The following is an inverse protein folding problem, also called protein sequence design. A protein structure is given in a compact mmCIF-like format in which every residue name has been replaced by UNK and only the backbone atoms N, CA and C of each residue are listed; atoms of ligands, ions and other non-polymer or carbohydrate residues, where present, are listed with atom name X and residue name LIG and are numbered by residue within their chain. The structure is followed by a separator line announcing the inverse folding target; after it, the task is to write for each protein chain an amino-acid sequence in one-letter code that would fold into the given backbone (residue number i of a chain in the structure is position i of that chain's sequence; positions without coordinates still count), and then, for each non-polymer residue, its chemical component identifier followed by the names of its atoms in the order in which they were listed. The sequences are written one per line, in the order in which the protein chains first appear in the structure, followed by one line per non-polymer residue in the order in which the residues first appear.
data_IF_257137467998
#
_entry.id   IF_257137467998
#
_cell.length_a   1.000
_cell.length_b   1.000
_cell.length_c   1.000
_cell.angle_alpha   90.00
_cell.angle_beta   90.00
_cell.angle_gamma   90.00
#
_symmetry.space_group_name_H-M   'P 1'
#
loop_
_entity.id
_entity.type
_entity.pdbx_description
1 polymer ?
#
# COMPACT_ATOMS: atom_id res chain seq x y z
N UNK A 1 -63.25 -71.77 -8.47
CA UNK A 1 -62.43 -70.85 -9.61
C UNK A 1 -63.01 -69.55 -8.41
N UNK A 2 -60.75 -69.53 -8.33
CA UNK A 2 -60.48 -67.78 -7.63
C UNK A 2 -61.51 -66.68 -7.16
N UNK A 3 -61.32 -66.78 -5.91
CA UNK A 3 -61.00 -65.60 -4.85
C UNK A 3 -59.51 -65.14 -4.93
N UNK A 4 -59.57 -63.90 -5.87
CA UNK A 4 -58.48 -62.86 -5.73
C UNK A 4 -58.75 -62.17 -4.30
N UNK A 5 -57.98 -61.84 -3.48
CA UNK A 5 -58.25 -61.18 -2.09
C UNK A 5 -57.34 -60.08 -2.39
N UNK A 6 -58.12 -58.55 -2.08
CA UNK A 6 -57.48 -57.39 -2.23
C UNK A 6 -56.72 -57.56 -1.11
N UNK A 7 -55.08 -57.21 -1.45
CA UNK A 7 -54.58 -56.93 0.05
C UNK A 7 -54.62 -55.25 0.39
N UNK A 8 -55.48 -54.44 1.35
CA UNK A 8 -55.34 -53.46 1.81
C UNK A 8 -54.19 -53.20 2.13
N UNK A 9 -53.26 -52.87 2.32
CA UNK A 9 -51.82 -52.72 3.12
C UNK A 9 -52.32 -50.98 3.90
N UNK A 10 -52.54 -50.82 5.27
CA UNK A 10 -52.95 -49.81 5.31
C UNK A 10 -52.15 -48.77 5.78
N UNK A 11 -51.78 -47.50 5.17
CA UNK A 11 -50.68 -46.66 4.64
C UNK A 11 -50.59 -45.80 5.96
N UNK A 12 -49.79 -46.24 7.26
CA UNK A 12 -49.74 -45.36 8.50
C UNK A 12 -49.34 -44.19 7.87
N UNK A 13 -49.89 -42.90 7.88
CA UNK A 13 -49.81 -41.55 7.60
C UNK A 13 -48.12 -41.28 8.40
N UNK A 14 -47.86 -41.49 10.03
CA UNK A 14 -46.35 -41.51 10.04
C UNK A 14 -45.40 -41.71 9.23
N UNK A 15 -45.36 -43.28 8.91
CA UNK A 15 -44.45 -43.79 7.52
C UNK A 15 -43.98 -43.16 6.71
N UNK A 16 -45.46 -42.56 6.60
CA UNK A 16 -44.98 -41.31 5.08
C UNK A 16 -44.17 -40.29 5.24
N UNK A 17 -44.68 -39.55 6.69
CA UNK A 17 -43.84 -38.00 7.01
C UNK A 17 -42.19 -38.44 7.77
N UNK A 18 -41.92 -39.97 8.03
CA UNK A 18 -40.74 -39.73 8.62
C UNK A 18 -39.70 -39.87 7.12
N UNK A 19 -40.26 -40.78 6.27
CA UNK A 19 -39.62 -40.91 5.03
C UNK A 19 -39.55 -39.54 4.63
N UNK A 20 -40.68 -38.64 4.54
CA UNK A 20 -40.77 -36.90 3.83
C UNK A 20 -39.50 -36.37 5.05
N UNK A 21 -39.46 -36.35 5.76
CA UNK A 21 -38.39 -35.74 6.96
C UNK A 21 -37.05 -36.09 6.48
N UNK A 22 -36.43 -37.44 6.07
CA UNK A 22 -35.85 -38.17 5.89
C UNK A 22 -35.05 -37.76 4.81
N UNK A 23 -35.91 -37.79 3.50
CA UNK A 23 -35.72 -37.39 2.42
C UNK A 23 -34.87 -35.51 2.49
N UNK A 24 -36.23 -34.72 3.66
CA UNK A 24 -35.64 -33.50 3.33
C UNK A 24 -34.70 -32.84 4.02
N UNK A 25 -33.99 -33.90 4.85
CA UNK A 25 -32.91 -33.76 5.40
C UNK A 25 -32.27 -33.91 5.16
N UNK A 26 -31.78 -34.83 4.48
CA UNK A 26 -30.75 -35.23 2.86
C UNK A 26 -30.74 -34.10 1.94
N UNK A 27 -31.78 -33.75 1.93
CA UNK A 27 -31.44 -32.79 0.40
C UNK A 27 -31.14 -31.14 1.35
N UNK A 28 -31.34 -30.78 2.45
CA UNK A 28 -30.54 -29.74 3.32
C UNK A 28 -28.94 -30.10 4.14
N UNK A 29 -28.58 -31.22 3.90
CA UNK A 29 -27.29 -31.86 4.25
C UNK A 29 -26.64 -31.54 2.55
N UNK A 30 -27.06 -31.97 1.89
CA UNK A 30 -26.68 -31.96 0.39
C UNK A 30 -26.30 -30.29 -0.03
N UNK A 31 -27.25 -29.64 0.54
CA UNK A 31 -27.29 -27.86 0.14
C UNK A 31 -26.31 -27.17 1.18
N UNK A 32 -26.03 -27.84 2.11
CA UNK A 32 -25.08 -27.15 3.28
C UNK A 32 -23.85 -27.86 3.00
N UNK A 33 -23.21 -29.01 1.92
CA UNK A 33 -22.30 -29.14 1.64
C UNK A 33 -21.92 -28.53 0.32
N UNK A 34 -22.87 -28.51 -0.75
CA UNK A 34 -22.55 -27.77 -1.83
C UNK A 34 -21.97 -26.49 -1.69
N UNK A 35 -22.44 -26.06 -0.25
CA UNK A 35 -22.44 -24.30 -0.56
C UNK A 35 -21.03 -24.19 0.27
N UNK A 36 -20.73 -25.40 1.34
CA UNK A 36 -19.43 -25.27 2.16
C UNK A 36 -18.59 -25.50 0.86
N UNK A 37 -17.87 -26.13 -0.23
CA UNK A 37 -17.44 -26.58 -0.60
C UNK A 37 -16.72 -25.90 -1.96
N UNK A 38 -18.23 -24.69 -2.37
CA UNK A 38 -18.30 -24.18 -3.42
C UNK A 38 -17.84 -22.56 -3.36
N UNK A 39 -17.78 -22.39 -1.59
CA UNK A 39 -17.65 -20.51 -1.22
C UNK A 39 -16.78 -20.36 -1.34
N UNK A 40 -15.28 -21.23 -1.11
CA UNK A 40 -14.19 -20.72 -0.75
C UNK A 40 -13.61 -20.35 -1.73
N UNK A 41 -13.39 -20.25 -3.00
CA UNK A 41 -12.11 -19.73 -4.13
C UNK A 41 -12.46 -18.34 -4.05
N UNK A 42 -13.38 -17.42 -3.57
CA UNK A 42 -13.56 -16.19 -3.98
C UNK A 42 -13.41 -15.35 -2.68
N UNK A 43 -13.20 -15.61 -1.34
CA UNK A 43 -13.17 -15.45 -0.04
C UNK A 43 -11.23 -15.18 -0.40
N UNK A 44 -10.56 -16.25 -0.31
CA UNK A 44 -8.99 -16.59 -0.62
C UNK A 44 -8.30 -15.50 -1.71
N UNK A 45 -8.95 -15.46 -2.80
CA UNK A 45 -8.82 -14.34 -3.89
C UNK A 45 -8.30 -13.37 -3.04
N UNK A 46 -9.75 -12.33 -2.55
CA UNK A 46 -9.75 -10.78 -2.57
C UNK A 46 -8.87 -10.77 -1.30
N UNK A 47 -8.57 -11.95 -0.25
CA UNK A 47 -7.52 -11.52 0.85
C UNK A 47 -6.11 -11.89 0.94
N UNK A 48 -6.26 -12.65 -0.74
CA UNK A 48 -4.86 -12.51 -1.24
C UNK A 48 -4.20 -11.36 -2.07
N UNK A 49 -5.00 -10.45 -2.87
CA UNK A 49 -5.27 -9.45 -3.33
C UNK A 49 -4.95 -8.52 -2.30
N UNK A 50 -5.78 -8.23 -1.01
CA UNK A 50 -5.22 -7.37 -0.33
C UNK A 50 -4.04 -7.03 0.33
N UNK A 51 -3.49 -8.11 0.55
CA UNK A 51 -2.61 -8.50 0.97
C UNK A 51 -1.63 -8.00 0.27
N UNK A 52 -1.43 -8.08 -1.36
CA UNK A 52 -0.37 -8.31 -1.89
C UNK A 52 -0.43 -6.36 -2.61
N UNK A 53 -1.61 -6.13 -2.60
CA UNK A 53 -2.07 -4.57 -2.54
C UNK A 53 -1.38 -3.56 -1.03
N UNK A 54 -1.48 -3.99 -0.14
CA UNK A 54 -0.70 -3.67 0.76
C UNK A 54 0.69 -3.79 0.95
N UNK A 55 1.27 -4.83 0.84
CA UNK A 55 2.76 -4.92 0.32
C UNK A 55 3.33 -4.16 -0.73
N UNK A 56 2.78 -3.78 -1.88
CA UNK A 56 2.80 -3.14 -3.06
C UNK A 56 3.22 -1.45 -2.60
N UNK A 57 2.03 -1.22 -2.31
CA UNK A 57 2.11 0.40 -1.08
C UNK A 57 2.63 0.63 0.08
N UNK A 58 3.43 -0.53 0.68
CA UNK A 58 4.81 -0.61 1.76
C UNK A 58 5.87 -0.64 1.17
N UNK A 59 6.28 -0.89 -0.18
CA UNK A 59 7.29 -1.03 -0.90
C UNK A 59 7.38 0.41 -1.46
N UNK A 60 6.54 0.96 -1.51
CA UNK A 60 6.68 2.20 -2.80
C UNK A 60 6.81 3.56 -1.69
N UNK A 61 6.24 3.25 -0.92
CA UNK A 61 6.52 4.17 0.44
C UNK A 61 8.21 3.83 0.88
N UNK A 62 8.53 2.83 1.29
CA UNK A 62 10.10 3.01 1.95
C UNK A 62 11.15 3.13 0.82
N UNK A 63 10.72 2.63 -0.66
CA UNK A 63 11.55 2.77 -2.01
C UNK A 63 11.82 4.42 -1.63
N UNK A 64 10.54 5.15 -1.70
CA UNK A 64 10.78 6.88 -1.65
C UNK A 64 11.56 7.25 -0.56
N UNK A 65 11.32 6.82 0.69
CA UNK A 65 12.16 7.23 1.69
C UNK A 65 13.50 6.25 2.02
N UNK A 66 13.68 5.67 1.65
CA UNK A 66 15.11 4.89 0.88
C UNK A 66 15.92 6.18 0.43
N UNK A 67 14.97 6.65 -1.05
CA UNK A 67 15.87 7.86 -1.81
C UNK A 67 16.31 9.03 -1.35
N UNK A 68 15.14 9.60 -0.14
CA UNK A 68 15.23 10.54 0.52
C UNK A 68 16.11 10.25 1.29
N UNK A 69 16.62 9.60 2.29
CA UNK A 69 17.59 9.50 3.34
C UNK A 69 19.10 9.06 2.65
N UNK A 70 18.99 8.80 1.46
CA UNK A 70 20.33 8.43 0.04
C UNK A 70 20.41 10.16 0.07
N UNK A 71 19.68 10.52 -0.54
CA UNK A 71 20.06 12.20 -0.83
C UNK A 71 20.20 13.42 -0.16
N UNK A 72 19.35 12.98 1.41
CA UNK A 72 19.60 13.60 2.52
C UNK A 72 21.48 13.21 3.21
N UNK A 73 21.87 12.16 2.91
CA UNK A 73 22.98 11.75 3.34
C UNK A 73 23.99 12.52 2.50
N UNK A 74 23.80 12.05 1.33
CA UNK A 74 24.70 12.47 -0.15
C UNK A 74 25.40 14.10 0.18
N UNK A 75 23.98 14.92 0.48
CA UNK A 75 23.97 16.59 0.94
C UNK A 75 23.94 17.09 1.86
N UNK A 76 24.38 16.19 2.81
CA UNK A 76 24.32 16.99 4.27
C UNK A 76 24.30 18.26 4.84
N UNK A 77 24.85 19.15 4.89
CA UNK A 77 24.56 20.68 4.69
C UNK A 77 24.16 21.04 4.48
N UNK A 78 23.40 20.49 3.00
CA UNK A 78 22.60 21.78 1.91
C UNK A 78 21.23 20.88 2.10
N UNK A 79 21.25 19.86 2.49
CA UNK A 79 19.96 19.06 2.86
C UNK A 79 19.79 19.83 3.98
N UNK A 80 20.27 19.91 5.37
CA UNK A 80 20.29 20.63 6.23
C UNK A 80 19.48 21.60 6.68
N UNK A 81 19.35 22.38 5.25
CA UNK A 81 18.91 23.85 4.64
C UNK A 81 17.86 23.52 4.70
N UNK A 82 16.50 22.33 4.54
CA UNK A 82 15.11 22.06 4.17
C UNK A 82 14.71 21.02 4.76
N UNK A 83 15.12 21.52 5.85
CA UNK A 83 14.33 20.69 7.43
C UNK A 83 13.00 21.03 7.43
N UNK A 84 12.00 22.14 6.69
CA UNK A 84 10.79 21.96 6.32
C UNK A 84 10.32 21.08 6.19
N UNK A 85 10.59 20.60 4.57
CA UNK A 85 10.53 19.34 3.52
C UNK A 85 10.44 18.16 4.32
N UNK A 86 11.39 18.05 4.52
CA UNK A 86 12.16 16.85 5.66
C UNK A 86 10.78 16.30 6.63
N UNK A 87 10.31 17.58 7.51
CA UNK A 87 9.62 17.63 8.40
C UNK A 87 8.13 16.98 7.36
N UNK A 88 7.83 17.49 6.70
CA UNK A 88 6.96 17.37 5.44
C UNK A 88 6.53 15.69 5.07
N UNK A 89 8.09 15.58 4.55
CA UNK A 89 8.07 14.35 3.74
C UNK A 89 7.69 13.09 5.04
N UNK A 90 8.90 13.60 5.77
CA UNK A 90 8.55 12.54 6.87
C UNK A 90 6.56 12.12 7.73
N UNK A 91 5.94 13.72 8.08
CA UNK A 91 5.01 13.81 8.23
C UNK A 91 4.03 12.86 7.63
N UNK A 92 3.85 13.15 6.51
CA UNK A 92 3.09 12.70 4.88
C UNK A 92 3.55 11.21 5.01
N UNK A 93 4.56 10.64 5.20
CA UNK A 93 4.97 9.06 5.43
C UNK A 93 4.25 8.50 6.32
N UNK A 94 4.16 9.34 8.01
CA UNK A 94 3.62 8.51 8.64
C UNK A 94 1.79 8.26 8.63
N UNK A 95 1.57 9.66 8.07
CA UNK A 95 0.42 9.51 7.62
C UNK A 95 -0.50 8.03 6.69
N UNK A 96 0.36 8.03 5.39
CA UNK A 96 0.75 6.97 4.76
C UNK A 96 0.28 5.75 5.26
N UNK A 97 1.98 5.40 5.66
CA UNK A 97 2.00 4.36 6.81
C UNK A 97 0.78 3.52 7.72
N UNK A 98 -0.06 5.16 8.44
CA UNK A 98 -0.89 4.59 9.33
C UNK A 98 -2.22 4.24 8.73
N UNK A 99 -2.28 4.78 7.25
CA UNK A 99 -3.52 4.19 6.70
C UNK A 99 -3.40 2.99 5.89
N UNK A 100 -1.87 2.37 5.46
CA UNK A 100 -1.84 0.95 5.45
C UNK A 100 -2.54 0.10 6.29
N UNK A 101 -1.50 0.62 7.19
CA UNK A 101 -2.11 -0.47 8.64
C UNK A 101 -3.10 -0.58 8.97
N UNK A 102 -4.45 0.78 8.54
CA UNK A 102 -5.65 0.31 9.26
C UNK A 102 -6.32 -0.12 8.05
N UNK A 103 -5.77 -0.75 6.75
CA UNK A 103 -7.05 -0.78 5.32
C UNK A 103 -7.14 0.09 5.04
N UNK A 104 -6.91 1.16 5.17
CA UNK A 104 -7.32 2.54 4.58
C UNK A 104 -7.67 2.35 3.09
N UNK A 105 -8.81 2.98 2.66
CA UNK A 105 -8.94 3.08 1.12
C UNK A 105 -7.87 2.95 0.22
N UNK A 106 -7.49 2.05 -0.87
CA UNK A 106 -6.23 2.02 -1.16
C UNK A 106 -6.44 3.20 -2.57
N UNK A 107 -7.25 3.91 -3.06
CA UNK A 107 -7.26 4.92 -3.58
C UNK A 107 -6.84 6.45 -3.02
N UNK A 108 -7.51 6.18 -2.01
CA UNK A 108 -6.97 7.51 -0.62
C UNK A 108 -5.57 7.16 -0.95
N UNK A 109 -4.83 6.12 -0.19
CA UNK A 109 -3.58 5.82 -0.36
C UNK A 109 -2.62 6.25 -1.51
N UNK A 110 -2.93 5.63 -2.28
CA UNK A 110 -1.97 6.13 -3.83
C UNK A 110 -2.34 7.22 -4.24
N UNK A 111 -3.39 7.96 -3.84
CA UNK A 111 -3.36 9.62 -4.28
C UNK A 111 -2.50 10.15 -2.51
N UNK A 112 -1.84 9.78 -1.79
CA UNK A 112 -0.97 10.04 -1.36
C UNK A 112 0.28 10.13 -1.10
N UNK A 113 0.05 8.52 -1.80
CA UNK A 113 1.40 8.71 -2.33
C UNK A 113 2.43 9.71 -3.21
N UNK A 114 1.21 9.63 -4.48
CA UNK A 114 1.73 10.43 -5.50
C UNK A 114 1.83 12.06 -5.10
N UNK A 115 1.41 12.43 -4.00
CA UNK A 115 1.44 13.93 -3.52
C UNK A 115 2.98 13.63 -2.99
N UNK A 116 3.38 12.60 -1.77
CA UNK A 116 4.66 12.59 -1.00
C UNK A 116 5.97 12.70 -2.56
N UNK A 117 5.52 11.47 -3.71
CA UNK A 117 6.24 11.47 -4.39
C UNK A 117 6.74 12.91 -5.52
N UNK A 118 5.40 13.98 -5.13
CA UNK A 118 6.22 15.19 -5.89
C UNK A 118 6.42 15.85 -4.75
N UNK A 119 6.28 16.10 -3.94
CA UNK A 119 7.00 16.82 -2.29
C UNK A 119 8.27 16.30 -2.55
N UNK A 120 8.81 14.93 -2.48
CA UNK A 120 10.43 14.07 -2.45
C UNK A 120 10.98 14.80 -3.63
N UNK A 121 10.28 14.85 -4.95
CA UNK A 121 10.88 15.66 -6.48
C UNK A 121 11.05 17.26 -6.14
N UNK A 122 10.36 18.08 -5.62
CA UNK A 122 10.53 19.18 -5.17
C UNK A 122 11.96 19.60 -3.95
N UNK A 123 12.20 18.80 -3.25
CA UNK A 123 12.74 18.88 -2.78
C UNK A 123 14.13 18.27 -3.05
N UNK A 124 14.08 17.16 -3.83
CA UNK A 124 14.93 17.00 -4.81
C UNK A 124 15.97 18.36 -5.87
N UNK A 125 14.85 18.81 -6.13
CA UNK A 125 15.06 20.25 -7.08
C UNK A 125 15.80 21.25 -6.39
N UNK A 126 15.72 21.53 -5.01
CA UNK A 126 15.70 22.62 -4.59
C UNK A 126 17.00 22.38 -3.68
N UNK A 127 17.64 20.83 -3.92
CA UNK A 127 19.07 20.36 -3.26
C UNK A 127 19.68 20.86 -4.33
N UNK A 128 19.48 20.67 -5.82
CA UNK A 128 20.39 21.04 -7.24
C UNK A 128 20.37 22.22 -7.09
N UNK A 129 19.22 23.33 -7.05
CA UNK A 129 19.50 24.68 -6.79
C UNK A 129 20.83 24.56 -5.83
N UNK A 130 20.24 24.83 -4.48
CA UNK A 130 21.32 24.96 -3.78
C UNK A 130 22.71 24.82 -4.01
N UNK A 131 22.95 23.59 -4.54
CA UNK A 131 24.22 23.09 -4.73
C UNK A 131 24.56 23.73 -5.84
N UNK A 132 24.03 24.25 -6.58
CA UNK A 132 24.80 25.03 -7.89
C UNK A 132 25.17 26.57 -7.94
N UNK A 133 24.01 27.10 -6.47
CA UNK A 133 24.27 28.35 -6.05
C UNK A 133 25.69 28.31 -5.00
N UNK A 134 25.86 27.04 -4.45
CA UNK A 134 27.05 27.12 -3.41
C UNK A 134 28.21 26.63 -4.05
N UNK A 135 28.47 26.19 -5.16
CA UNK A 135 29.32 26.22 -6.17
C UNK A 135 30.03 27.09 -7.00
N UNK A 136 28.70 28.40 -7.49
CA UNK A 136 28.65 29.54 -8.18
C UNK A 136 29.55 30.31 -7.07
N UNK A 137 28.79 30.25 -5.75
CA UNK A 137 29.67 31.23 -4.75
C UNK A 137 30.80 31.19 -4.62
N UNK A 138 31.38 30.02 -4.27
CA UNK A 138 32.58 29.65 -4.16
C UNK A 138 33.72 29.82 -4.96
N UNK A 139 33.27 29.85 -6.55
CA UNK A 139 33.87 29.91 -7.81
C UNK A 139 34.20 31.70 -7.73
N UNK A 140 33.19 32.63 -7.44
CA UNK A 140 33.44 33.83 -7.29
C UNK A 140 34.27 34.59 -6.00
N UNK A 141 33.88 33.78 -4.99
CA UNK A 141 35.15 34.15 -3.79
C UNK A 141 36.83 33.95 -3.92
N UNK A 142 36.75 32.38 -4.81
CA UNK A 142 37.96 31.98 -5.18
C UNK A 142 38.43 32.90 -6.09
N UNK A 143 37.82 33.56 -7.41
CA UNK A 143 37.90 34.76 -8.21
C UNK A 143 38.37 36.07 -7.26
N UNK A 144 37.64 36.62 -6.32
CA UNK A 144 37.82 37.54 -6.15
C UNK A 144 38.81 37.55 -4.91
N UNK A 145 39.26 36.84 -4.18
CA UNK A 145 40.63 36.30 -3.44
C UNK A 145 42.15 36.70 -4.52
N UNK A 146 41.86 35.59 -5.40
CA UNK A 146 43.07 36.27 -6.09
C UNK A 146 43.20 37.53 -6.92
N UNK A 147 41.86 38.44 -7.15
CA UNK A 147 42.28 39.29 -7.52
C UNK A 147 42.71 40.79 -6.19
N UNK A 148 42.40 39.89 -5.13
CA UNK A 148 42.90 41.01 -4.24
C UNK A 148 44.26 40.94 -3.58
N UNK A 149 44.77 39.12 -3.93
CA UNK A 149 45.79 39.39 -3.50
C UNK A 149 46.81 39.92 -4.82
N UNK A 150 46.64 39.39 -5.92
CA UNK A 150 47.42 40.52 -7.25
C UNK A 150 47.26 41.93 -7.11
N UNK A 151 46.06 42.37 -6.86
CA UNK A 151 46.31 44.04 -5.94
C UNK A 151 47.38 44.61 -5.88
N UNK A 152 47.72 43.78 -4.44
CA UNK A 152 47.99 44.10 -3.15
C UNK A 152 49.75 44.11 -3.30
N UNK A 153 50.40 42.64 -4.21
CA UNK A 153 51.52 43.00 -4.53
C UNK A 153 51.70 44.18 -5.62
N UNK A 154 50.76 44.55 -6.04
CA UNK A 154 51.33 45.16 -7.27
C UNK A 154 51.52 47.02 -6.57
N UNK A 155 51.10 46.95 -5.91
CA UNK A 155 50.55 47.76 -5.31
C UNK A 155 51.97 48.17 -3.50
N UNK A 156 52.48 46.95 -4.00
CA UNK A 156 53.63 46.64 -2.90
C UNK A 156 55.54 47.18 -3.41
#
# INVERSE_FOLDING_TARGET
MTTFSSQNEEKNPLKKWVVLLSVLSLLFLSTTLYFGFFAKPVFNQQFIQTIEEKENLQSELDALLLEHDKIKQEYGDLSDQLTEKDSLILANAEEIKRLINSQGDYRKIKKQLARLQNIAQEYVTEIDQLYTENKRLKEENTQVKTQLAESKVESA
#
